data_IF_360344910673
#
_entry.id   IF_360344910673
#
_cell.length_a   1.000
_cell.length_b   1.000
_cell.length_c   1.000
_cell.angle_alpha   90.00
_cell.angle_beta   90.00
_cell.angle_gamma   90.00
#
_symmetry.space_group_name_H-M   'P 1'
#
loop_
_entity.id
_entity.type
_entity.pdbx_description
1 polymer ?
#
# COMPACT_ATOMS: atom_id res chain seq x y z
N UNK A 1 16.25 19.93 18.38
CA UNK A 1 16.10 20.16 19.93
C UNK A 1 16.57 19.15 20.69
N UNK A 2 15.74 17.81 20.94
CA UNK A 2 15.96 16.91 21.91
C UNK A 2 17.53 16.62 21.62
N UNK A 3 18.60 16.29 20.28
CA UNK A 3 19.90 15.87 20.48
C UNK A 3 20.84 17.17 20.59
N UNK A 4 20.08 18.23 21.14
CA UNK A 4 20.89 19.77 20.73
C UNK A 4 21.55 20.05 18.94
N UNK A 5 21.25 19.50 18.12
CA UNK A 5 21.67 20.12 17.06
C UNK A 5 21.05 20.83 15.82
N UNK A 6 20.00 21.33 16.24
CA UNK A 6 19.17 22.59 16.16
C UNK A 6 18.37 23.33 17.34
N UNK A 7 19.15 24.82 17.23
CA UNK A 7 18.29 25.74 18.06
C UNK A 7 17.11 26.53 17.10
N UNK A 8 15.71 26.45 17.48
CA UNK A 8 15.22 27.32 17.27
C UNK A 8 14.05 28.65 17.45
N UNK A 9 15.22 28.71 18.70
CA UNK A 9 14.32 30.05 19.70
C UNK A 9 14.78 31.20 19.03
N UNK A 10 15.67 31.91 17.76
CA UNK A 10 16.11 32.85 17.18
C UNK A 10 15.07 32.46 15.62
N UNK A 11 13.80 31.35 15.38
CA UNK A 11 13.23 31.48 14.30
C UNK A 11 12.17 32.75 14.17
N UNK A 12 12.23 33.88 13.12
CA UNK A 12 11.82 34.86 13.49
C UNK A 12 10.11 34.60 12.83
N UNK A 13 10.74 33.51 11.20
CA UNK A 13 9.19 33.05 10.70
C UNK A 13 9.10 31.90 10.75
N UNK A 14 8.19 30.87 10.51
CA UNK A 14 7.54 29.55 10.69
C UNK A 14 6.47 29.64 9.27
N UNK A 15 6.86 28.15 8.53
CA UNK A 15 6.27 28.13 7.56
C UNK A 15 5.58 26.80 7.54
N UNK A 16 3.97 26.46 7.67
CA UNK A 16 3.54 25.56 7.84
C UNK A 16 2.82 25.09 6.52
N UNK A 17 3.56 24.48 5.67
CA UNK A 17 2.94 24.01 4.18
C UNK A 17 2.19 22.43 3.73
N UNK A 18 0.99 22.21 3.06
CA UNK A 18 0.47 20.98 3.49
C UNK A 18 -0.31 20.80 4.67
N UNK A 19 -0.55 21.47 5.80
CA UNK A 19 -0.69 21.60 7.02
C UNK A 19 -1.41 20.19 7.13
N UNK A 20 -2.66 20.13 6.43
CA UNK A 20 -4.04 19.05 6.13
C UNK A 20 -3.50 17.93 6.36
N UNK A 21 -2.29 17.62 5.50
CA UNK A 21 -1.80 16.43 5.11
C UNK A 21 -0.57 16.08 6.31
N UNK A 22 0.38 16.98 6.88
CA UNK A 22 0.80 16.84 8.08
C UNK A 22 -0.23 16.30 8.97
N UNK A 23 -0.95 16.57 9.15
CA UNK A 23 -2.08 15.72 10.42
C UNK A 23 -2.41 14.63 9.95
N UNK A 24 -2.59 14.21 8.75
CA UNK A 24 -3.23 12.59 8.04
C UNK A 24 -1.81 11.93 8.73
N UNK A 25 -0.77 12.41 8.82
CA UNK A 25 0.28 11.76 8.90
C UNK A 25 0.40 11.07 9.91
N UNK A 26 -0.34 11.96 11.18
CA UNK A 26 0.10 11.63 12.66
C UNK A 26 1.34 12.42 13.02
N UNK A 27 1.57 13.72 12.41
CA UNK A 27 2.72 14.57 13.00
C UNK A 27 1.84 15.68 13.94
N UNK A 28 1.06 15.84 14.32
CA UNK A 28 0.35 16.76 15.28
C UNK A 28 1.47 17.13 16.20
N UNK A 29 1.53 16.22 17.25
CA UNK A 29 2.70 16.31 18.50
C UNK A 29 3.97 16.81 17.90
N UNK A 30 4.51 16.12 16.67
CA UNK A 30 5.51 16.61 16.28
C UNK A 30 5.59 18.13 16.28
N UNK A 31 4.36 18.45 15.37
CA UNK A 31 4.77 20.11 15.03
C UNK A 31 4.57 21.04 16.11
N UNK A 32 3.10 20.60 17.09
CA UNK A 32 3.44 20.95 18.22
C UNK A 32 4.63 21.39 19.07
N UNK A 33 5.27 20.64 19.11
CA UNK A 33 6.79 20.48 19.88
C UNK A 33 7.78 21.40 19.14
N UNK A 34 7.31 21.47 17.98
CA UNK A 34 8.79 22.36 17.15
C UNK A 34 8.05 23.69 17.62
N UNK A 35 6.51 23.82 17.41
CA UNK A 35 5.94 25.48 17.55
C UNK A 35 6.32 26.25 18.11
N UNK A 36 6.41 24.96 20.04
CA UNK A 36 6.46 25.45 21.21
C UNK A 36 7.86 25.73 21.27
N UNK A 37 8.93 25.31 20.79
CA UNK A 37 10.06 25.41 20.82
C UNK A 37 10.63 26.48 19.95
N UNK A 38 10.09 27.57 19.14
CA UNK A 38 10.28 28.61 18.53
C UNK A 38 10.12 30.01 19.41
N UNK A 39 10.65 30.86 19.06
CA UNK A 39 10.03 32.31 19.73
C UNK A 39 8.84 32.51 19.64
N UNK A 40 8.20 33.34 20.19
CA UNK A 40 6.11 33.85 20.53
C UNK A 40 6.51 35.17 19.50
N UNK A 41 7.40 35.76 19.40
CA UNK A 41 7.24 36.73 18.63
C UNK A 41 8.30 36.29 17.11
N UNK A 42 7.42 35.73 16.51
CA UNK A 42 7.81 34.71 15.26
C UNK A 42 6.05 35.62 14.16
N UNK A 43 6.74 35.77 12.64
CA UNK A 43 5.81 35.40 11.77
C UNK A 43 5.52 33.59 11.75
N UNK A 44 4.05 33.70 11.20
CA UNK A 44 3.99 32.13 11.34
C UNK A 44 2.45 31.93 9.94
N UNK A 45 2.98 31.68 8.71
CA UNK A 45 2.13 31.34 8.09
C UNK A 45 1.60 29.86 7.73
N UNK A 46 0.54 29.73 7.78
CA UNK A 46 -0.52 28.51 7.03
C UNK A 46 -0.38 28.23 5.82
N UNK A 47 -0.39 27.08 5.43
CA UNK A 47 -0.46 26.34 3.93
C UNK A 47 -1.33 25.25 4.19
N UNK A 48 -2.50 25.01 3.58
CA UNK A 48 -3.65 23.60 3.41
C UNK A 48 -4.23 23.78 2.39
N UNK A 49 -4.32 22.35 1.76
CA UNK A 49 -5.35 22.37 0.75
C UNK A 49 -7.00 22.21 1.36
N UNK A 50 -7.22 21.77 3.23
CA UNK A 50 -8.51 21.72 3.44
C UNK A 50 -8.41 22.08 4.49
N UNK A 51 -9.49 22.45 5.59
CA UNK A 51 -9.57 23.02 6.81
C UNK A 51 -10.23 22.45 7.62
N UNK A 52 -9.47 21.43 8.55
CA UNK A 52 -10.28 20.64 9.23
C UNK A 52 -10.23 21.44 10.61
N UNK A 53 -11.09 20.62 11.95
CA UNK A 53 -11.11 21.63 13.03
C UNK A 53 -9.61 21.47 13.63
N UNK A 54 -8.61 20.37 13.58
CA UNK A 54 -7.36 20.32 13.63
C UNK A 54 -6.30 21.38 13.41
N UNK A 55 -6.80 21.85 11.75
CA UNK A 55 -5.70 23.06 11.54
C UNK A 55 -6.16 24.16 11.86
N UNK A 56 -7.54 24.19 12.19
CA UNK A 56 -8.36 25.63 12.82
C UNK A 56 -7.96 25.69 14.40
N UNK A 57 -7.92 24.63 14.99
CA UNK A 57 -7.16 24.74 16.39
C UNK A 57 -5.79 24.84 16.00
N UNK A 58 -5.12 24.40 15.51
CA UNK A 58 -3.51 24.95 15.53
C UNK A 58 -3.40 26.37 15.06
N UNK A 59 -3.57 26.60 14.04
CA UNK A 59 -3.97 28.20 13.64
C UNK A 59 -3.91 29.08 14.82
N UNK A 60 -5.54 28.89 15.30
CA UNK A 60 -5.58 29.84 16.76
C UNK A 60 -4.53 29.36 17.17
N UNK A 61 -4.10 28.58 17.73
CA UNK A 61 -2.83 28.59 18.97
C UNK A 61 -2.13 29.14 19.06
N UNK A 62 -1.19 28.66 17.20
CA UNK A 62 0.17 29.50 16.99
C UNK A 62 0.53 30.79 16.28
N UNK A 63 -0.90 30.94 15.77
CA UNK A 63 -0.74 32.24 15.16
C UNK A 63 -1.46 33.57 15.71
N UNK A 64 -1.33 34.46 15.74
CA UNK A 64 -1.27 35.67 16.10
C UNK A 64 -1.99 36.54 15.20
N UNK A 65 -3.18 36.82 15.24
CA UNK A 65 -4.15 38.12 14.56
C UNK A 65 -4.25 37.33 12.86
N UNK A 66 -4.31 35.95 12.23
CA UNK A 66 -4.15 34.94 11.26
C UNK A 66 -4.88 35.89 9.89
N UNK A 67 -4.77 36.69 9.35
CA UNK A 67 -5.62 36.72 8.23
C UNK A 67 -5.38 35.62 7.29
N UNK A 68 -7.05 35.78 6.81
CA UNK A 68 -7.29 34.54 6.24
C UNK A 68 -7.24 34.55 4.51
N UNK A 69 -7.00 33.92 4.14
CA UNK A 69 -6.80 33.96 2.41
C UNK A 69 -7.52 32.62 1.97
N UNK A 70 -9.01 32.61 1.46
CA UNK A 70 -9.61 31.31 0.71
C UNK A 70 -9.93 31.50 -0.65
N UNK A 71 -9.29 30.40 -1.40
CA UNK A 71 -8.99 30.23 -2.56
C UNK A 71 -10.39 29.25 -2.88
N UNK A 72 -10.90 29.96 -4.29
CA UNK A 72 -12.46 28.64 -4.37
C UNK A 72 -11.92 27.85 -5.17
N UNK A 73 -12.09 26.16 -4.55
CA UNK A 73 -11.55 25.12 -5.66
C UNK A 73 -12.12 25.40 -7.25
N UNK A 74 -11.73 25.26 -8.21
CA UNK A 74 -12.34 25.32 -9.48
C UNK A 74 -11.83 24.08 -9.74
N UNK A 75 -12.84 23.08 -9.36
CA UNK A 75 -13.13 21.46 -9.85
C UNK A 75 -12.45 20.91 -10.61
N UNK A 76 -11.27 20.80 -11.21
CA UNK A 76 -10.95 21.04 -12.12
C UNK A 76 -9.31 20.21 -13.20
N UNK A 77 -9.05 19.77 -11.65
CA UNK A 77 -7.62 19.02 -11.61
C UNK A 77 -7.86 17.42 -11.91
N UNK A 78 -9.03 16.83 -11.43
CA UNK A 78 -8.90 15.47 -11.95
C UNK A 78 -9.60 15.23 -13.15
N UNK A 79 -10.04 16.41 -13.84
CA UNK A 79 -11.09 15.62 -15.40
C UNK A 79 -9.87 15.60 -16.49
N UNK A 80 -8.36 16.14 -16.46
CA UNK A 80 -7.22 15.53 -17.38
C UNK A 80 -6.41 13.98 -16.97
N UNK A 81 -7.34 13.64 -15.63
CA UNK A 81 -6.10 12.65 -15.39
C UNK A 81 -7.28 11.02 -15.85
N UNK A 82 -6.89 10.30 -16.39
CA UNK A 82 -7.39 8.85 -16.90
C UNK A 82 -7.07 8.02 -15.43
N UNK A 83 -8.42 7.38 -14.58
CA UNK A 83 -7.99 6.40 -13.67
C UNK A 83 -8.63 5.09 -14.19
N UNK A 84 -7.71 4.50 -13.73
CA UNK A 84 -7.55 2.79 -13.84
C UNK A 84 -6.98 2.15 -12.54
N UNK A 85 -8.21 1.12 -12.41
CA UNK A 85 -8.38 0.20 -11.19
C UNK A 85 -7.90 -1.18 -11.50
N UNK A 86 -7.33 -2.06 -10.58
CA UNK A 86 -6.97 -3.04 -11.01
C UNK A 86 -7.07 -4.05 -9.81
N UNK A 87 -7.97 -5.14 -10.04
CA UNK A 87 -8.30 -6.37 -8.97
C UNK A 87 -7.09 -7.54 -8.73
N UNK A 88 -6.31 -7.79 -7.90
CA UNK A 88 -5.09 -8.17 -7.59
C UNK A 88 -5.19 -8.81 -6.39
N UNK A 89 -4.64 -9.67 -6.54
CA UNK A 89 -4.29 -10.91 -5.12
C UNK A 89 -2.74 -9.88 -4.67
N UNK A 90 -2.61 -9.82 -3.40
CA UNK A 90 -1.47 -9.43 -2.66
C UNK A 90 -0.04 -9.45 -3.37
N UNK A 91 -0.39 -11.37 -3.23
CA UNK A 91 1.33 -11.32 -4.01
C UNK A 91 1.47 -11.78 -5.45
N UNK A 92 0.32 -11.04 -6.15
CA UNK A 92 0.55 -11.01 -7.38
C UNK A 92 0.52 -9.52 -8.20
N UNK A 93 0.46 -8.09 -6.80
CA UNK A 93 0.94 -7.57 -7.09
C UNK A 93 1.96 -6.75 -8.17
N UNK A 94 2.94 -7.28 -7.69
CA UNK A 94 5.13 -7.43 -8.28
C UNK A 94 4.03 -7.71 -10.01
N UNK A 95 3.84 -8.98 -10.41
CA UNK A 95 3.15 -9.41 -11.59
C UNK A 95 2.81 -8.31 -12.54
N UNK A 96 1.10 -8.34 -11.42
CA UNK A 96 0.42 -7.40 -12.23
C UNK A 96 1.26 -5.83 -12.91
N UNK A 97 1.92 -5.09 -11.75
CA UNK A 97 2.62 -4.14 -11.97
C UNK A 97 3.57 -3.91 -12.99
N UNK A 98 4.54 -5.46 -13.54
CA UNK A 98 5.24 -5.31 -14.35
C UNK A 98 4.48 -5.82 -15.68
N UNK A 99 3.44 -6.39 -15.79
CA UNK A 99 2.35 -6.23 -17.38
C UNK A 99 1.70 -5.12 -17.50
N UNK A 100 1.57 -4.25 -16.83
CA UNK A 100 1.44 -2.93 -16.84
C UNK A 100 2.65 -2.26 -17.70
N UNK A 101 3.84 -2.18 -17.24
CA UNK A 101 4.58 -1.42 -17.30
C UNK A 101 5.11 -1.96 -19.07
N UNK A 102 4.44 -3.29 -19.16
CA UNK A 102 4.66 -3.69 -21.10
C UNK A 102 3.73 -3.21 -21.89
N UNK A 103 2.85 -2.67 -21.41
CA UNK A 103 1.40 -2.02 -22.18
C UNK A 103 1.44 -0.48 -21.90
N UNK A 104 1.70 -0.17 -20.92
CA UNK A 104 1.57 1.80 -20.80
C UNK A 104 2.64 2.46 -21.40
N UNK A 105 2.25 2.97 -22.37
CA UNK A 105 3.36 4.41 -23.09
C UNK A 105 4.54 5.21 -22.05
N UNK A 106 4.78 4.79 -20.59
CA UNK A 106 5.38 5.26 -19.74
C UNK A 106 6.50 6.08 -20.47
N UNK A 107 6.84 7.21 -20.13
CA UNK A 107 7.78 8.55 -20.18
C UNK A 107 8.34 7.89 -18.71
N UNK A 108 8.14 8.39 -17.83
CA UNK A 108 8.04 8.62 -16.05
C UNK A 108 7.19 8.38 -15.57
N UNK A 109 7.34 7.47 -14.48
CA UNK A 109 6.50 7.05 -13.91
C UNK A 109 6.82 7.03 -12.20
N UNK A 110 6.21 7.41 -11.22
CA UNK A 110 6.05 7.42 -9.91
C UNK A 110 5.04 6.30 -8.93
N UNK A 111 5.09 5.47 -8.40
CA UNK A 111 5.00 4.41 -7.81
C UNK A 111 4.86 4.29 -6.49
N UNK A 112 3.68 4.50 -5.91
CA UNK A 112 3.84 4.46 -4.49
C UNK A 112 3.39 3.35 -3.68
N UNK A 113 4.03 2.94 -3.00
CA UNK A 113 4.39 1.98 -1.63
C UNK A 113 4.44 2.68 0.25
N UNK A 114 3.75 1.62 0.44
CA UNK A 114 3.38 1.70 2.28
C UNK A 114 4.14 1.97 2.56
N UNK A 115 5.24 1.31 3.06
CA UNK A 115 6.37 1.17 3.59
C UNK A 115 7.81 1.56 3.22
N UNK A 116 8.57 2.16 3.63
CA UNK A 116 9.99 2.41 3.44
C UNK A 116 10.67 1.31 3.15
N UNK A 117 10.96 0.19 3.51
CA UNK A 117 11.25 -1.20 2.96
C UNK A 117 10.81 -1.73 2.28
N UNK A 118 9.63 -1.72 1.82
CA UNK A 118 8.51 -2.23 0.65
C UNK A 118 8.84 -1.33 -0.52
N UNK A 119 9.30 -0.04 -0.73
CA UNK A 119 9.58 1.03 -1.33
C UNK A 119 11.52 -0.21 -2.32
N UNK A 120 12.19 0.04 -1.27
CA UNK A 120 13.77 -0.61 -1.87
C UNK A 120 13.39 -1.91 -2.50
N UNK A 121 12.64 -2.84 -1.52
CA UNK A 121 12.42 -4.19 -2.23
C UNK A 121 12.03 -3.59 -3.89
N UNK A 122 10.60 -3.19 -3.86
CA UNK A 122 9.92 -3.00 -4.67
C UNK A 122 11.14 -2.73 -5.91
N UNK A 123 11.55 -1.55 -5.57
CA UNK A 123 12.97 -0.82 -6.67
C UNK A 123 13.61 -1.86 -6.85
N UNK A 124 14.31 -2.73 -5.90
CA UNK A 124 15.44 -3.91 -6.70
C UNK A 124 14.63 -5.13 -7.33
N UNK A 125 13.99 -5.78 -6.92
CA UNK A 125 12.95 -6.28 -7.81
C UNK A 125 12.70 -5.75 -9.78
N UNK A 126 11.73 -4.42 -9.28
CA UNK A 126 11.50 -3.83 -10.95
C UNK A 126 13.09 -3.88 -11.60
N UNK A 127 14.33 -3.30 -11.22
CA UNK A 127 15.42 -2.88 -11.43
C UNK A 127 15.77 -4.75 -11.94
N UNK A 128 15.80 -6.03 -11.00
CA UNK A 128 16.50 -7.29 -11.39
C UNK A 128 15.30 -8.00 -12.42
N UNK A 129 14.22 -7.18 -13.01
CA UNK A 129 13.42 -7.71 -13.94
C UNK A 129 13.40 -6.67 -15.43
N UNK A 130 14.49 -5.55 -14.67
CA UNK A 130 15.04 -5.12 -16.33
C UNK A 130 14.19 -3.39 -16.22
N UNK A 131 13.44 -3.25 -15.14
CA UNK A 131 12.97 -1.63 -15.16
C UNK A 131 13.85 -0.82 -14.20
N UNK A 132 14.73 0.38 -14.94
CA UNK A 132 15.64 0.88 -14.23
C UNK A 132 14.13 1.79 -13.33
N UNK A 133 14.52 1.48 -11.57
CA UNK A 133 14.21 1.90 -10.64
C UNK A 133 14.76 2.24 -9.11
N UNK A 134 14.24 3.25 -8.94
CA UNK A 134 15.26 3.57 -7.53
C UNK A 134 14.11 4.05 -6.54
N UNK A 135 14.20 3.83 -5.14
CA UNK A 135 13.78 3.94 -3.77
C UNK A 135 13.58 5.31 -3.81
N UNK A 136 12.83 6.19 -3.39
CA UNK A 136 12.53 7.78 -2.79
C UNK A 136 11.86 7.73 -1.60
N UNK A 137 12.27 7.72 -0.50
CA UNK A 137 12.19 7.03 1.15
C UNK A 137 12.78 7.87 2.27
N UNK A 138 12.36 7.94 3.78
CA UNK A 138 13.07 8.85 4.30
C UNK A 138 14.12 8.25 5.24
N UNK A 139 14.42 7.11 4.33
CA UNK A 139 15.87 6.32 5.32
C UNK A 139 17.25 6.83 4.11
N UNK A 140 16.85 7.55 2.99
CA UNK A 140 18.22 8.45 2.27
C UNK A 140 18.38 9.34 2.83
N UNK A 141 20.12 9.96 2.97
CA UNK A 141 20.61 10.99 2.91
C UNK A 141 19.65 11.92 2.26
N UNK A 142 20.26 13.40 2.70
CA UNK A 142 19.22 14.82 2.00
C UNK A 142 19.90 14.47 0.48
N UNK A 143 21.62 14.03 0.72
CA UNK A 143 22.07 14.73 -1.05
C UNK A 143 21.81 13.04 -1.73
N UNK A 144 21.79 12.25 -1.00
CA UNK A 144 21.30 11.07 -2.17
C UNK A 144 19.93 10.97 -2.56
N UNK A 145 19.35 11.90 -1.92
CA UNK A 145 17.59 12.02 -2.26
C UNK A 145 17.59 13.01 -3.60
N UNK A 146 18.88 14.17 -3.48
CA UNK A 146 19.15 14.80 -4.61
C UNK A 146 19.57 14.20 -5.71
N UNK A 147 20.47 13.43 -5.16
CA UNK A 147 20.91 12.55 -6.76
C UNK A 147 20.00 11.81 -7.54
N UNK A 148 19.43 11.13 -6.78
CA UNK A 148 18.06 10.45 -7.27
C UNK A 148 17.01 11.40 -8.46
N UNK A 149 16.69 12.31 -7.40
CA UNK A 149 15.76 12.82 -7.86
C UNK A 149 16.27 13.61 -9.56
N UNK A 150 17.35 13.83 -9.62
CA UNK A 150 18.37 14.49 -10.41
C UNK A 150 18.39 13.74 -11.80
N UNK A 151 18.80 12.44 -11.02
CA UNK A 151 18.56 11.35 -12.41
C UNK A 151 16.89 11.47 -13.03
N UNK A 152 16.14 11.11 -12.18
CA UNK A 152 14.76 11.42 -12.65
C UNK A 152 14.66 12.40 -13.78
N UNK A 153 15.00 13.53 -13.38
CA UNK A 153 14.62 14.98 -13.78
C UNK A 153 15.30 14.95 -15.24
N UNK A 154 16.34 14.37 -15.66
CA UNK A 154 17.27 14.28 -16.33
C UNK A 154 17.30 12.82 -17.10
N UNK A 155 16.29 12.25 -17.10
CA UNK A 155 15.47 11.27 -17.39
C UNK A 155 16.59 9.78 -17.98
N UNK A 156 17.39 9.68 -17.02
CA UNK A 156 18.73 8.83 -16.41
C UNK A 156 18.07 7.75 -15.90
N UNK A 157 17.28 8.08 -15.00
CA UNK A 157 15.89 6.56 -14.96
C UNK A 157 14.14 7.20 -14.81
N UNK A 158 13.64 6.24 -15.24
CA UNK A 158 12.39 6.94 -15.71
C UNK A 158 11.11 6.09 -15.01
N UNK A 159 11.90 5.58 -13.43
CA UNK A 159 10.90 5.31 -12.62
C UNK A 159 11.08 5.40 -11.01
N UNK A 160 10.30 5.72 -10.11
CA UNK A 160 11.02 6.10 -8.50
C UNK A 160 9.79 5.51 -8.10
N UNK A 161 10.20 4.61 -7.12
CA UNK A 161 9.46 4.12 -6.17
C UNK A 161 9.50 4.94 -4.43
N UNK A 162 8.22 5.62 -4.34
CA UNK A 162 8.60 6.41 -2.91
C UNK A 162 6.97 5.85 -2.09
N UNK A 163 7.07 6.86 -0.79
CA UNK A 163 6.42 6.74 0.57
C UNK A 163 5.99 7.88 0.01
N UNK A 164 4.08 8.18 0.58
CA UNK A 164 3.45 9.02 0.84
C UNK A 164 4.89 10.39 1.45
N UNK A 165 5.21 10.11 2.21
CA UNK A 165 6.22 11.04 2.93
C UNK A 165 7.40 11.68 2.01
N UNK A 166 7.88 11.03 1.05
CA UNK A 166 9.02 10.99 0.55
C UNK A 166 7.94 11.65 -0.97
N UNK A 167 7.20 11.42 -1.32
CA UNK A 167 7.09 11.74 -2.72
C UNK A 167 6.56 13.80 -2.44
N UNK A 168 6.14 14.35 -0.81
CA UNK A 168 5.81 15.51 -0.48
C UNK A 168 6.73 16.16 -1.25
N UNK A 169 6.19 17.63 -1.77
CA UNK A 169 7.19 18.64 -1.97
C UNK A 169 7.96 18.36 -3.07
N UNK A 170 7.82 17.53 -3.56
CA UNK A 170 8.65 16.49 -4.96
C UNK A 170 8.16 17.88 -6.59
N UNK A 171 8.82 18.76 -6.59
CA UNK A 171 8.81 19.30 -7.67
C UNK A 171 9.44 18.54 -8.98
N UNK A 172 8.44 17.84 -8.98
CA UNK A 172 9.16 16.84 -10.59
C UNK A 172 7.98 17.04 -11.27
N UNK A 173 7.86 18.12 -12.38
CA UNK A 173 6.84 18.05 -13.56
C UNK A 173 7.33 17.03 -14.32
N UNK A 174 6.18 16.94 -15.00
CA UNK A 174 6.22 15.43 -15.90
C UNK A 174 5.96 14.31 -15.62
N UNK A 175 5.62 13.58 -14.94
CA UNK A 175 5.18 12.27 -14.35
C UNK A 175 4.09 11.89 -15.64
N UNK A 176 4.28 10.98 -16.22
CA UNK A 176 3.20 10.88 -17.10
C UNK A 176 2.09 9.60 -16.38
N UNK A 177 2.83 8.53 -15.82
CA UNK A 177 2.33 7.40 -14.67
C UNK A 177 2.12 7.73 -13.34
N UNK A 178 1.22 7.35 -12.60
CA UNK A 178 1.08 7.47 -11.19
C UNK A 178 0.66 6.23 -10.90
N UNK A 179 1.32 4.97 -10.08
CA UNK A 179 1.30 3.39 -10.11
C UNK A 179 0.24 3.79 -8.45
N UNK A 180 -0.53 3.39 -7.48
CA UNK A 180 -0.73 3.03 -6.57
C UNK A 180 -0.47 1.67 -5.91
N UNK A 181 0.75 1.68 -5.60
CA UNK A 181 1.08 -0.55 -6.01
C UNK A 181 0.25 -0.31 -4.66
N UNK A 182 0.29 0.48 -3.57
CA UNK A 182 -0.53 -0.40 -2.48
C UNK A 182 -1.91 0.93 -2.41
N UNK A 183 -2.90 0.86 -2.37
CA UNK A 183 -3.64 1.52 -2.03
C UNK A 183 -4.38 2.61 -0.93
N UNK A 184 -4.16 3.51 -0.55
CA UNK A 184 -3.93 4.69 0.31
C UNK A 184 -4.92 4.33 1.08
N UNK A 185 -4.57 4.69 2.66
CA UNK A 185 -5.81 4.34 3.91
C UNK A 185 -7.11 5.93 3.72
N UNK A 186 -6.78 6.43 3.13
CA UNK A 186 -7.70 7.84 3.02
C UNK A 186 -7.69 8.50 1.49
N UNK A 187 -8.36 9.08 1.16
CA UNK A 187 -8.94 9.82 -0.06
C UNK A 187 -8.99 10.80 -0.74
N UNK A 188 -7.75 11.64 0.70
CA UNK A 188 -7.43 13.04 0.17
C UNK A 188 -5.67 12.38 -0.03
N UNK A 189 -5.18 11.44 0.92
CA UNK A 189 -3.75 10.88 0.04
C UNK A 189 -3.69 10.46 -1.56
N UNK A 190 -5.07 9.87 -1.52
CA UNK A 190 -4.82 9.00 -3.16
C UNK A 190 -5.20 10.54 -3.68
N UNK A 191 -5.59 11.84 -3.99
CA UNK A 191 -5.82 12.83 -4.13
C UNK A 191 -4.64 13.29 -4.75
N UNK A 192 -3.80 13.77 -3.96
CA UNK A 192 -2.53 14.13 -3.57
C UNK A 192 -1.16 13.01 -4.47
N UNK A 193 -1.42 11.92 -4.27
CA UNK A 193 -0.65 10.87 -5.27
C UNK A 193 -1.15 10.97 -6.61
N UNK A 194 -1.73 11.35 -7.20
CA UNK A 194 -2.73 11.21 -8.64
C UNK A 194 -2.30 12.64 -9.08
N UNK A 195 -2.50 13.29 -8.19
CA UNK A 195 -1.98 14.82 -8.79
C UNK A 195 -0.51 15.59 -8.87
N UNK A 196 0.45 14.34 -8.89
CA UNK A 196 1.66 13.79 -8.91
C UNK A 196 1.52 14.09 -10.93
N UNK A 197 0.85 13.50 -11.40
CA UNK A 197 0.60 13.62 -13.05
C UNK A 197 -0.85 14.68 -13.04
N UNK A 198 -0.82 14.68 -14.59
CA UNK A 198 -1.65 15.65 -15.01
C UNK A 198 -1.52 17.47 -15.04
N UNK A 199 -0.27 17.80 -14.51
CA UNK A 199 0.15 19.00 -14.20
C UNK A 199 0.02 19.52 -15.36
N UNK A 200 -0.26 21.28 -15.16
CA UNK A 200 0.33 21.96 -16.13
C UNK A 200 -0.73 22.44 -17.58
N UNK A 201 -1.60 21.29 -17.11
CA UNK A 201 -2.61 21.13 -18.64
C UNK A 201 -2.29 19.86 -19.50
N UNK A 202 -1.05 18.95 -19.19
CA UNK A 202 -1.40 17.92 -19.66
C UNK A 202 -1.96 16.84 -19.07
N UNK A 203 -2.17 15.77 -20.10
CA UNK A 203 -2.97 14.41 -19.32
C UNK A 203 -2.19 13.75 -18.69
N UNK A 204 -2.88 12.71 -17.69
CA UNK A 204 -1.86 11.74 -17.11
C UNK A 204 -2.73 10.97 -16.42
N UNK A 205 -1.98 9.68 -16.46
CA UNK A 205 -2.93 8.38 -16.14
C UNK A 205 -2.18 7.40 -14.42
N UNK A 206 -3.46 7.66 -13.94
CA UNK A 206 -3.56 6.96 -12.18
C UNK A 206 -3.92 5.63 -12.71
N UNK A 207 -2.74 4.74 -12.50
CA UNK A 207 -2.92 3.25 -12.44
C UNK A 207 -3.30 3.04 -10.74
N UNK A 208 -4.05 2.15 -10.36
CA UNK A 208 -4.35 1.89 -8.84
C UNK A 208 -4.30 0.33 -8.55
N UNK A 209 -3.47 -0.29 -8.25
CA UNK A 209 -3.64 -1.85 -7.02
C UNK A 209 -4.30 -2.03 -6.40
N UNK A 210 -5.41 -3.07 -6.34
CA UNK A 210 -6.23 -3.22 -5.11
C UNK A 210 -6.86 -4.81 -4.60
N UNK A 211 -6.62 -5.14 -3.70
CA UNK A 211 -7.19 -6.37 -3.70
C UNK A 211 -8.60 -6.33 -3.01
N UNK A 212 -9.85 -7.33 -3.00
CA UNK A 212 -10.71 -7.73 -2.16
C UNK A 212 -11.15 -7.66 -1.12
N UNK A 213 -10.45 -6.92 -0.25
CA UNK A 213 -10.42 -6.70 1.06
C UNK A 213 -10.35 -5.12 1.01
N UNK A 214 -9.63 -4.39 0.12
CA UNK A 214 -9.59 -3.16 -0.37
C UNK A 214 -10.42 -2.47 -1.32
N UNK A 215 -11.65 -3.45 -2.04
CA UNK A 215 -12.63 -2.96 -2.37
C UNK A 215 -13.83 -1.69 -1.59
N UNK A 216 -13.74 -2.10 -0.58
CA UNK A 216 -14.49 -0.63 0.18
C UNK A 216 -13.85 0.80 0.25
N UNK A 217 -12.15 0.69 0.45
CA UNK A 217 -11.99 1.61 0.27
C UNK A 217 -12.02 2.45 -1.25
N UNK A 218 -12.01 1.86 -2.32
CA UNK A 218 -11.73 2.42 -3.67
C UNK A 218 -13.11 3.07 -3.71
N UNK A 219 -13.90 2.34 -3.34
CA UNK A 219 -15.38 2.78 -3.19
C UNK A 219 -15.55 4.28 -2.29
N UNK A 220 -14.56 4.33 -0.77
CA UNK A 220 -14.54 5.49 -0.40
C UNK A 220 -14.04 6.55 -1.45
N UNK A 221 -13.13 6.35 -2.05
CA UNK A 221 -12.15 6.93 -2.98
C UNK A 221 -13.19 7.57 -4.05
N UNK A 222 -13.93 6.66 -4.94
CA UNK A 222 -14.39 7.28 -5.53
C UNK A 222 -15.83 8.29 -5.26
N UNK A 223 -16.44 7.86 -4.00
CA UNK A 223 -17.52 9.01 -3.39
C UNK A 223 -16.69 10.58 -3.00
N UNK A 224 -15.80 10.16 -2.29
CA UNK A 224 -14.85 11.69 -1.89
C UNK A 224 -14.51 12.37 -2.93
N UNK A 225 -14.09 11.89 -4.43
CA UNK A 225 -13.34 12.19 -5.51
C UNK A 225 -14.69 13.05 -6.48
N UNK A 226 -15.90 12.01 -6.40
CA UNK A 226 -16.98 12.27 -6.98
C UNK A 226 -17.11 11.84 -8.54
N UNK A 227 -15.68 10.62 -8.94
CA UNK A 227 -15.73 10.50 -9.93
C UNK A 227 -15.55 8.52 -10.00
N UNK A 228 -15.85 7.89 -11.01
CA UNK A 228 -15.84 6.58 -10.65
C UNK A 228 -14.40 6.15 -11.58
N UNK A 229 -14.30 5.24 -10.90
CA UNK A 229 -12.59 4.97 -11.27
C UNK A 229 -12.56 3.23 -12.06
N UNK A 230 -12.34 3.56 -12.94
CA UNK A 230 -12.52 2.52 -14.23
C UNK A 230 -11.80 1.02 -13.67
N UNK A 231 -12.62 -0.29 -13.11
CA UNK A 231 -12.42 -1.30 -13.43
C UNK A 231 -12.09 -1.97 -14.50
N UNK A 232 -10.50 -2.05 -14.78
CA UNK A 232 -9.83 -2.07 -15.97
C UNK A 232 -9.08 -3.99 -15.59
N UNK A 233 -9.59 -4.92 -16.79
CA UNK A 233 -8.67 -5.98 -16.53
C UNK A 233 -7.31 -5.64 -17.02
N UNK A 234 -6.70 -6.84 -16.12
CA UNK A 234 -5.00 -6.89 -16.10
C UNK A 234 -4.71 -7.59 -17.93
N UNK A 235 -3.46 -7.00 -18.39
CA UNK A 235 -3.21 -7.63 -19.63
C UNK A 235 -2.72 -9.01 -19.68
N UNK A 236 -3.43 -9.77 -20.75
CA UNK A 236 -2.87 -10.88 -20.76
C UNK A 236 -1.86 -11.35 -21.18
N UNK A 237 -1.01 -12.30 -21.29
CA UNK A 237 0.33 -12.32 -21.78
C UNK A 237 0.18 -12.40 -23.36
N UNK A 238 -0.79 -12.89 -23.86
CA UNK A 238 -0.91 -12.58 -25.31
C UNK A 238 -1.21 -11.06 -25.73
N UNK A 239 -1.92 -9.99 -24.67
CA UNK A 239 -1.92 -9.02 -25.53
C UNK A 239 -0.15 -8.53 -25.18
N UNK A 240 0.57 -8.48 -24.09
CA UNK A 240 2.30 -8.31 -23.72
C UNK A 240 2.32 -8.82 -24.94
N UNK A 241 2.99 -9.98 -25.67
CA UNK A 241 3.55 -10.92 -26.04
C UNK A 241 3.07 -9.84 -28.32
N UNK A 242 1.78 -9.64 -27.90
CA UNK A 242 1.21 -8.46 -29.55
C UNK A 242 2.18 -6.68 -29.01
N UNK A 243 2.13 -6.92 -28.02
CA UNK A 243 2.54 -5.24 -27.54
C UNK A 243 3.99 -5.25 -28.14
N UNK A 244 4.65 -6.28 -27.82
CA UNK A 244 6.20 -6.24 -27.82
C UNK A 244 6.55 -6.60 -29.39
N UNK A 245 5.80 -7.40 -29.72
CA UNK A 245 5.87 -7.52 -31.55
C UNK A 245 5.73 -6.10 -32.02
N UNK A 246 4.69 -5.28 -32.08
CA UNK A 246 3.97 -4.44 -32.51
C UNK A 246 5.54 -3.45 -32.37
N UNK A 247 5.98 -3.19 -31.19
CA UNK A 247 6.83 -2.05 -30.69
C UNK A 247 8.41 -2.53 -32.03
N UNK A 248 8.49 -3.45 -31.83
CA UNK A 248 9.71 -4.31 -32.54
C UNK A 248 9.48 -3.75 -33.97
N UNK A 249 8.41 -4.27 -34.77
CA UNK A 249 8.01 -3.80 -36.00
C UNK A 249 7.79 -2.45 -36.47
N UNK A 250 7.47 -1.54 -35.40
CA UNK A 250 7.57 -0.22 -35.33
C UNK A 250 8.90 0.47 -35.39
N UNK A 251 9.80 0.07 -34.51
CA UNK A 251 11.03 0.34 -34.67
C UNK A 251 11.73 -0.14 -36.32
N UNK A 252 11.81 -1.55 -36.46
CA UNK A 252 12.52 -1.81 -37.77
C UNK A 252 11.39 -1.16 -39.14
N UNK A 253 10.33 -0.59 -38.82
CA UNK A 253 9.86 0.40 -39.78
C UNK A 253 10.68 1.55 -39.99
N UNK A 254 10.99 1.84 -38.84
CA UNK A 254 11.55 3.31 -39.01
C UNK A 254 12.93 3.38 -39.19
N UNK A 255 13.49 2.45 -38.98
CA UNK A 255 15.57 2.02 -39.80
C UNK A 255 15.26 1.75 -41.45
N UNK A 256 13.99 1.06 -41.68
CA UNK A 256 13.86 0.75 -42.83
C UNK A 256 13.53 1.99 -43.88
N UNK A 257 12.53 2.72 -43.14
CA UNK A 257 12.84 4.51 -44.24
C UNK A 257 13.91 4.94 -43.87
N UNK A 258 15.02 4.97 -42.90
CA UNK A 258 16.20 5.55 -43.01
C UNK A 258 17.66 5.45 -43.94
N UNK A 259 17.52 3.47 -44.42
CA UNK A 259 18.07 3.62 -45.02
C UNK A 259 19.40 2.96 -44.62
N UNK A 260 19.84 3.29 -43.38
CA UNK A 260 21.26 3.15 -42.80
C UNK A 260 21.87 1.87 -42.52
N UNK A 261 22.01 1.13 -43.59
CA UNK A 261 22.46 -0.40 -43.32
C UNK A 261 23.24 -0.85 -44.20
N UNK A 262 24.01 -0.30 -44.43
CA UNK A 262 25.20 -1.00 -45.34
C UNK A 262 25.93 -2.16 -44.98
N UNK A 263 26.51 -1.97 -43.74
CA UNK A 263 27.23 -2.68 -43.10
C UNK A 263 26.14 -4.42 -42.82
N UNK A 264 25.35 -4.36 -42.01
CA UNK A 264 24.00 -5.71 -42.24
C UNK A 264 23.79 -5.80 -43.71
N UNK A 265 23.89 -5.30 -44.54
CA UNK A 265 23.49 -5.47 -46.10
C UNK A 265 24.79 -6.59 -46.56
N UNK A 266 25.97 -6.14 -46.18
CA UNK A 266 27.30 -6.49 -46.40
C UNK A 266 27.33 -8.07 -45.64
N UNK A 267 26.92 -8.07 -44.23
CA UNK A 267 27.04 -9.63 -43.89
C UNK A 267 25.73 -10.19 -44.24
N UNK A 268 24.72 -9.67 -44.53
CA UNK A 268 23.22 -10.87 -45.12
C UNK A 268 24.09 -11.47 -46.50
N UNK A 269 24.62 -10.20 -47.58
CA UNK A 269 24.82 -10.81 -48.49
C UNK A 269 26.08 -12.17 -48.45
N UNK A 270 27.14 -12.10 -47.22
CA UNK A 270 28.05 -12.90 -47.65
C UNK A 270 27.16 -14.37 -47.23
N UNK A 271 26.31 -14.48 -45.94
CA UNK A 271 24.97 -15.61 -45.71
C UNK A 271 24.58 -15.87 -46.82
N UNK A 272 24.07 -15.23 -47.13
CA UNK A 272 23.63 -15.37 -49.11
C UNK A 272 24.02 -16.04 -49.98
N UNK A 273 25.64 -15.85 -50.28
CA UNK A 273 26.30 -16.69 -50.45
C UNK A 273 27.18 -17.90 -49.88
N UNK A 274 26.64 -18.10 -48.95
CA UNK A 274 27.03 -19.35 -48.30
C UNK A 274 25.65 -20.13 -48.34
N UNK A 275 24.70 -19.73 -48.95
CA UNK A 275 23.67 -20.58 -49.73
C UNK A 275 22.66 -20.53 -48.29
N UNK A 276 22.29 -19.69 -47.38
CA UNK A 276 21.22 -19.30 -46.90
C UNK A 276 20.08 -18.47 -47.29
N UNK A 277 18.84 -19.19 -47.27
CA UNK A 277 18.01 -18.19 -47.80
C UNK A 277 17.42 -16.69 -46.84
N UNK A 278 17.19 -15.80 -47.56
CA UNK A 278 17.16 -14.23 -46.82
C UNK A 278 15.99 -14.46 -46.14
N UNK A 279 14.95 -15.17 -45.84
CA UNK A 279 14.25 -15.29 -45.08
C UNK A 279 13.89 -15.53 -43.73
N UNK A 280 14.89 -16.86 -43.97
CA UNK A 280 15.45 -18.15 -42.44
C UNK A 280 16.44 -16.87 -42.05
N UNK A 281 17.38 -15.95 -42.59
CA UNK A 281 18.57 -15.16 -41.90
C UNK A 281 17.34 -14.03 -41.44
N UNK A 282 16.87 -12.95 -41.75
CA UNK A 282 15.97 -12.57 -41.54
C UNK A 282 14.76 -13.30 -40.05
N UNK A 283 14.69 -14.31 -40.04
CA UNK A 283 13.90 -14.55 -39.00
C UNK A 283 14.90 -15.12 -38.08
N UNK A 284 15.75 -15.48 -38.11
CA UNK A 284 16.77 -15.77 -36.93
C UNK A 284 17.44 -14.26 -36.52
N UNK A 285 17.22 -13.49 -37.60
CA UNK A 285 18.19 -12.29 -36.88
C UNK A 285 16.81 -11.25 -36.26
N UNK A 286 15.94 -11.60 -36.27
CA UNK A 286 14.58 -11.23 -35.24
C UNK A 286 14.22 -12.04 -33.83
N UNK A 287 14.83 -13.38 -34.36
CA UNK A 287 14.39 -13.83 -33.31
C UNK A 287 15.94 -13.71 -31.98
N UNK A 288 16.71 -13.52 -32.95
CA UNK A 288 17.87 -12.83 -31.92
C UNK A 288 17.82 -11.53 -31.44
N UNK A 289 17.28 -10.90 -31.59
CA UNK A 289 16.85 -9.34 -31.45
C UNK A 289 15.73 -9.14 -30.29
N UNK A 290 14.91 -10.80 -30.45
CA UNK A 290 13.97 -10.13 -29.03
C UNK A 290 14.63 -11.68 -28.32
N UNK A 291 16.23 -12.02 -28.66
CA UNK A 291 16.85 -12.40 -26.87
C UNK A 291 16.50 -11.53 -25.55
N UNK A 292 16.25 -10.09 -25.61
CA UNK A 292 16.05 -9.26 -24.72
C UNK A 292 14.66 -9.71 -23.67
N UNK A 293 13.98 -10.09 -24.59
CA UNK A 293 12.37 -10.29 -24.24
C UNK A 293 12.66 -11.86 -22.92
N UNK A 294 13.77 -12.73 -23.17
CA UNK A 294 14.15 -13.69 -21.95
C UNK A 294 14.78 -13.11 -21.08
N UNK A 295 14.66 -11.64 -20.49
CA UNK A 295 15.50 -10.77 -18.96
C UNK A 295 13.94 -10.58 -18.68
N UNK A 296 12.61 -10.39 -19.51
CA UNK A 296 11.76 -9.87 -19.16
C UNK A 296 10.88 -11.18 -18.99
N UNK A 297 10.37 -11.32 -18.00
CA UNK A 297 9.16 -12.83 -17.74
C UNK A 297 8.34 -12.55 -17.47
N UNK A 298 7.45 -13.14 -18.49
CA UNK A 298 5.70 -12.71 -18.32
C UNK A 298 5.54 -13.67 -17.05
N UNK A 299 5.13 -13.11 -15.71
CA UNK A 299 5.20 -13.46 -14.80
C UNK A 299 3.09 -14.32 -14.76
N UNK A 300 2.95 -15.49 -14.02
CA UNK A 300 1.56 -15.93 -14.07
C UNK A 300 0.93 -14.94 -12.79
N UNK A 301 -0.26 -14.88 -12.89
CA UNK A 301 -1.25 -14.29 -12.13
C UNK A 301 -2.40 -15.00 -11.69
N UNK A 302 -2.38 -15.10 -10.59
CA UNK A 302 -3.72 -16.49 -9.90
C UNK A 302 -5.08 -15.46 -10.48
N UNK A 303 -6.20 -16.58 -9.94
CA UNK A 303 -7.34 -16.10 -10.46
C UNK A 303 -7.92 -15.45 -9.33
N UNK A 304 -8.16 -13.96 -9.09
CA UNK A 304 -8.85 -13.05 -8.08
C UNK A 304 -10.31 -13.85 -7.81
N UNK A 305 -10.37 -14.83 -6.76
CA UNK A 305 -11.78 -14.78 -6.20
C UNK A 305 -12.01 -14.03 -5.04
N UNK A 306 -13.07 -13.33 -5.66
CA UNK A 306 -13.93 -12.33 -5.26
C UNK A 306 -14.41 -13.36 -3.74
N UNK A 307 -13.96 -13.20 -2.58
CA UNK A 307 -14.34 -13.99 -0.81
C UNK A 307 -16.18 -12.96 -1.76
N UNK A 308 -16.88 -13.93 -1.69
CA UNK A 308 -17.97 -13.63 -1.95
C UNK A 308 -18.47 -13.27 -0.90
N UNK A 309 -18.95 -11.85 -0.36
CA UNK A 309 -18.95 -10.90 0.41
C UNK A 309 -20.06 -11.90 1.09
N UNK A 310 -20.72 -12.02 2.21
CA UNK A 310 -21.80 -13.03 3.05
C UNK A 310 -22.60 -11.83 2.46
N UNK A 311 -23.81 -12.64 1.92
CA UNK A 311 -24.91 -12.36 1.72
C UNK A 311 -25.51 -11.62 2.53
N UNK A 312 -26.02 -10.54 2.93
CA UNK A 312 -26.90 -9.78 3.69
C UNK A 312 -27.82 -10.86 4.30
N UNK A 313 -27.75 -11.57 5.39
CA UNK A 313 -28.92 -12.23 5.70
C UNK A 313 -29.96 -11.06 6.95
N UNK A 314 -30.24 -10.00 6.11
CA UNK A 314 -31.17 -8.92 6.73
C UNK A 314 -32.41 -8.90 6.02
N UNK A 315 -33.22 -9.66 5.41
CA UNK A 315 -34.55 -9.51 4.73
C UNK A 315 -35.33 -11.37 4.68
N UNK A 316 -35.45 -11.69 6.17
CA UNK A 316 -36.14 -12.69 6.69
C UNK A 316 -36.94 -12.12 8.02
N UNK A 317 -37.27 -10.83 8.58
CA UNK A 317 -38.48 -10.23 9.65
C UNK A 317 -39.01 -8.86 8.96
N UNK A 318 -39.88 -8.81 7.82
CA UNK A 318 -40.69 -8.32 7.18
C UNK A 318 -41.99 -8.85 6.87
N UNK A 319 -42.66 -9.14 7.31
CA UNK A 319 -44.07 -8.83 6.98
C UNK A 319 -44.94 -9.54 7.94
N UNK A 320 -46.18 -9.36 8.42
CA UNK A 320 -46.62 -9.63 9.35
C UNK A 320 -47.39 -9.18 10.99
N UNK A 321 -48.15 -8.37 10.55
CA UNK A 321 -49.71 -7.49 11.09
C UNK A 321 -49.81 -6.18 11.33
N UNK A 322 -51.36 -6.13 10.21
CA UNK A 322 -52.12 -5.52 10.16
C UNK A 322 -52.47 -4.07 11.07
N UNK A 323 -52.23 -3.19 10.66
CA UNK A 323 -53.09 -2.14 11.34
C UNK A 323 -54.22 -2.53 12.28
N UNK A 324 -54.48 -1.69 13.58
CA UNK A 324 -55.36 -1.84 14.17
C UNK A 324 -55.39 -0.04 14.92
N UNK A 325 -55.87 0.63 14.44
CA UNK A 325 -56.32 1.83 14.89
C UNK A 325 -56.90 1.94 16.62
N UNK A 326 -56.39 2.24 17.54
CA UNK A 326 -57.58 2.64 18.97
C UNK A 326 -56.41 3.27 19.85
N UNK A 327 -56.92 4.85 19.85
CA UNK A 327 -56.56 5.55 20.84
C UNK A 327 -56.70 5.03 22.22
N UNK A 328 -56.22 5.91 23.32
CA UNK A 328 -56.42 5.81 24.64
C UNK A 328 -55.19 6.08 25.55
N UNK A 329 -55.59 7.55 26.46
CA UNK A 329 -54.72 8.25 27.20
C UNK A 329 -54.32 6.97 28.19
N UNK A 330 -53.81 7.28 28.90
CA UNK A 330 -53.22 6.31 30.46
C UNK A 330 -52.36 6.04 31.40
N UNK A 331 -52.28 7.13 32.35
CA UNK A 331 -51.11 7.48 33.31
C UNK A 331 -51.32 5.64 33.95
N UNK A 332 -50.31 5.64 34.90
CA UNK A 332 -50.41 4.83 35.84
C UNK A 332 -49.08 3.45 36.09
N UNK A 333 -48.25 3.07 36.27
CA UNK A 333 -47.75 3.32 37.76
C UNK A 333 -46.74 2.43 38.35
N UNK A 334 -45.61 2.54 38.73
CA UNK A 334 -44.62 1.70 39.74
C UNK A 334 -45.10 0.39 39.97
N UNK A 335 -44.54 -0.72 39.88
CA UNK A 335 -45.49 -1.44 40.60
C UNK A 335 -43.98 -2.98 40.77
N UNK A 336 -43.50 -3.10 41.50
CA UNK A 336 -42.28 -4.48 41.79
C UNK A 336 -43.07 -6.08 41.24
N UNK A 337 -42.06 -6.87 40.97
CA UNK A 337 -42.35 -7.89 40.78
C UNK A 337 -40.99 -8.87 39.85
N UNK A 338 -40.38 -9.66 40.99
CA UNK A 338 -39.79 -10.57 41.14
C UNK A 338 -39.89 -11.83 39.70
N UNK A 339 -38.26 -12.50 39.34
CA UNK A 339 -38.23 -13.86 39.34
C UNK A 339 -38.67 -14.12 37.41
N UNK A 340 -37.33 -14.26 37.28
CA UNK A 340 -37.08 -15.82 36.57
C UNK A 340 -35.48 -15.26 35.71
N UNK A 341 -34.11 -15.36 36.73
CA UNK A 341 -32.96 -15.73 36.35
C UNK A 341 -33.43 -17.34 35.47
N UNK A 342 -33.22 -17.44 34.02
CA UNK A 342 -33.61 -18.36 33.89
C UNK A 342 -31.78 -19.12 33.72
N UNK A 343 -31.36 -19.66 34.27
CA UNK A 343 -29.73 -20.52 34.02
C UNK A 343 -29.78 -21.17 32.51
N UNK A 344 -29.03 -20.34 31.88
CA UNK A 344 -28.02 -20.18 30.70
C UNK A 344 -26.53 -20.83 30.77
N UNK A 345 -27.21 -22.15 30.97
CA UNK A 345 -26.25 -23.32 30.34
C UNK A 345 -24.69 -22.84 30.30
N UNK A 346 -24.29 -22.89 31.32
CA UNK A 346 -22.43 -22.25 31.00
C UNK A 346 -22.29 -23.54 30.42
N UNK A 347 -21.97 -23.68 28.80
CA UNK A 347 -21.14 -24.30 28.03
C UNK A 347 -19.51 -24.19 28.09
N UNK A 348 -19.32 -24.63 28.63
CA UNK A 348 -17.49 -24.87 28.80
C UNK A 348 -17.23 -25.20 27.38
N UNK A 349 -16.66 -24.11 27.16
CA UNK A 349 -15.87 -23.80 25.73
C UNK A 349 -14.84 -23.67 25.37
N UNK A 350 -13.92 -25.24 26.36
CA UNK A 350 -12.91 -25.51 26.63
C UNK A 350 -12.11 -26.44 25.44
N UNK A 351 -10.83 -26.28 24.97
CA UNK A 351 -9.98 -27.20 24.73
C UNK A 351 -9.75 -27.65 23.22
N UNK A 352 -10.73 -27.11 22.13
CA UNK A 352 -10.60 -27.08 20.49
C UNK A 352 -9.86 -26.18 20.43
N UNK A 353 -8.81 -26.40 19.38
CA UNK A 353 -8.11 -25.31 18.96
C UNK A 353 -8.97 -25.08 17.52
N UNK A 354 -8.86 -24.07 16.66
CA UNK A 354 -9.82 -23.50 16.01
C UNK A 354 -9.09 -24.43 14.53
N UNK A 355 -8.45 -24.68 14.12
CA UNK A 355 -8.03 -25.79 13.26
C UNK A 355 -7.29 -26.82 13.34
N UNK A 356 -7.91 -27.69 12.45
CA UNK A 356 -7.45 -29.12 12.10
C UNK A 356 -5.75 -29.42 12.04
N UNK A 357 -5.48 -30.38 12.92
CA UNK A 357 -3.97 -30.52 13.08
C UNK A 357 -3.58 -29.72 14.29
N UNK A 358 -3.74 -28.99 14.35
CA UNK A 358 -2.91 -27.76 15.70
C UNK A 358 -3.72 -28.09 17.04
N UNK A 359 -2.68 -28.29 17.81
CA UNK A 359 -2.70 -28.56 19.39
C UNK A 359 -2.74 -27.03 20.60
N UNK A 360 -3.78 -27.01 20.77
CA UNK A 360 -3.78 -26.11 21.15
C UNK A 360 -2.54 -25.76 23.28
N UNK A 361 -1.63 -24.88 23.00
CA UNK A 361 -0.92 -24.67 24.17
C UNK A 361 -1.64 -23.70 25.47
N UNK A 362 -1.06 -23.71 26.43
CA UNK A 362 -1.24 -22.56 27.95
C UNK A 362 0.00 -22.22 28.26
N UNK A 363 0.12 -20.83 28.13
CA UNK A 363 1.29 -20.46 28.62
C UNK A 363 0.92 -19.20 30.13
N UNK A 364 1.56 -19.54 30.57
CA UNK A 364 1.42 -19.14 32.48
C UNK A 364 1.63 -17.08 32.46
N UNK A 365 2.30 -16.78 31.40
CA UNK A 365 1.77 -15.20 31.20
C UNK A 365 0.91 -14.48 30.38
N UNK A 366 0.45 -13.40 30.35
CA UNK A 366 -0.61 -12.29 29.72
C UNK A 366 -0.04 -11.19 29.81
N UNK A 367 -1.42 -10.16 29.09
CA UNK A 367 -1.22 -9.02 28.98
C UNK A 367 -0.51 -7.90 30.62
N UNK A 368 -0.72 -8.57 31.63
CA UNK A 368 -0.62 -7.91 32.81
C UNK A 368 1.04 -8.04 32.47
N UNK A 369 1.71 -9.21 32.12
CA UNK A 369 3.28 -9.56 32.03
C UNK A 369 4.01 -8.84 30.56
N UNK A 370 3.01 -8.11 30.10
CA UNK A 370 3.49 -6.96 28.87
C UNK A 370 3.70 -8.00 27.77
N UNK A 371 3.59 -9.52 27.49
CA UNK A 371 3.21 -9.93 26.76
C UNK A 371 2.64 -9.89 25.25
N UNK A 372 3.27 -9.53 23.81
CA UNK A 372 2.93 -9.18 22.84
C UNK A 372 2.83 -10.09 21.95
N UNK A 373 1.93 -10.56 21.30
CA UNK A 373 1.72 -11.49 20.14
C UNK A 373 3.27 -11.91 19.36
N UNK A 374 4.21 -11.01 19.34
CA UNK A 374 5.83 -11.35 18.48
C UNK A 374 6.30 -11.73 19.42
N UNK A 375 6.41 -11.37 20.76
CA UNK A 375 6.89 -12.11 21.60
C UNK A 375 6.52 -13.30 21.76
N UNK A 376 5.53 -14.28 21.89
CA UNK A 376 5.28 -15.67 22.04
C UNK A 376 5.56 -16.26 20.76
N UNK A 377 5.51 -15.85 19.65
CA UNK A 377 6.19 -16.04 18.60
C UNK A 377 7.36 -15.82 17.91
N UNK A 378 8.36 -15.21 18.31
CA UNK A 378 9.79 -15.55 18.73
C UNK A 378 10.69 -16.16 19.31
N UNK A 379 10.13 -16.11 20.97
CA UNK A 379 10.42 -17.06 21.69
C UNK A 379 9.86 -18.39 21.80
N UNK A 380 9.15 -19.18 21.26
CA UNK A 380 8.66 -20.33 20.43
C UNK A 380 9.30 -20.64 19.37
N UNK A 381 9.74 -19.94 18.62
CA UNK A 381 10.30 -20.39 17.43
C UNK A 381 11.53 -20.36 17.41
N UNK A 382 11.95 -19.27 18.29
CA UNK A 382 13.61 -19.76 19.07
C UNK A 382 13.55 -21.13 19.61
N UNK A 383 13.67 -21.41 20.80
CA UNK A 383 13.29 -22.43 21.51
C UNK A 383 12.81 -23.87 21.32
N UNK A 384 12.11 -24.12 20.92
CA UNK A 384 11.28 -25.13 19.97
C UNK A 384 11.97 -25.63 18.70
N UNK A 385 12.92 -24.23 18.16
CA UNK A 385 13.12 -24.15 16.47
C UNK A 385 12.11 -24.84 15.71
N UNK A 386 11.01 -23.69 15.70
CA UNK A 386 10.38 -24.13 14.39
C UNK A 386 9.81 -22.89 13.65
N UNK A 387 9.76 -22.39 12.47
CA UNK A 387 9.04 -21.76 11.86
C UNK A 387 7.99 -20.98 12.63
N UNK A 388 8.40 -19.72 12.95
CA UNK A 388 7.53 -18.95 13.74
C UNK A 388 5.84 -18.72 12.75
N UNK A 389 6.17 -18.52 11.48
CA UNK A 389 4.96 -18.86 10.30
C UNK A 389 3.99 -20.35 10.63
N UNK A 390 4.76 -21.33 11.08
CA UNK A 390 4.27 -22.11 11.70
C UNK A 390 3.09 -22.64 13.06
N UNK A 391 3.15 -21.21 13.69
CA UNK A 391 2.10 -21.24 14.94
C UNK A 391 1.02 -20.06 14.67
N UNK A 392 -0.21 -21.17 14.66
CA UNK A 392 -1.49 -20.49 14.73
C UNK A 392 -1.96 -19.76 15.68
N UNK A 393 -2.96 -19.61 16.17
CA UNK A 393 -4.36 -18.57 16.12
C UNK A 393 -3.34 -18.45 18.13
N UNK A 394 -2.88 -16.82 18.55
CA UNK A 394 -2.30 -16.78 19.96
C UNK A 394 -3.55 -15.83 20.45
N UNK A 395 -4.13 -16.58 21.68
CA UNK A 395 -4.96 -15.45 22.03
C UNK A 395 -4.07 -15.05 23.95
N UNK A 396 -3.48 -13.83 23.89
CA UNK A 396 -3.17 -13.05 25.16
C UNK A 396 -4.39 -12.63 25.98
N UNK A 397 -4.51 -13.35 26.78
CA UNK A 397 -5.43 -12.98 28.27
C UNK A 397 -4.89 -12.35 29.34
N UNK A 398 -5.54 -11.38 30.43
CA UNK A 398 -4.65 -11.09 31.32
C UNK A 398 -3.38 -11.38 32.01
N UNK A 399 -4.06 -12.99 32.44
CA UNK A 399 -2.82 -13.85 33.19
C UNK A 399 -2.33 -15.14 32.84
N UNK A 400 -2.82 -14.93 31.50
CA UNK A 400 -2.27 -16.04 30.79
C UNK A 400 -2.50 -16.20 28.94
N UNK A 401 -1.73 -17.09 28.25
CA UNK A 401 -2.02 -16.82 26.73
C UNK A 401 -1.96 -18.51 26.11
N UNK A 402 -3.15 -18.25 25.61
CA UNK A 402 -3.46 -19.35 24.39
C UNK A 402 -2.35 -19.40 23.26
N UNK A 403 -2.07 -20.46 22.72
CA UNK A 403 -1.00 -20.86 21.28
C UNK A 403 -1.62 -22.13 20.97
N UNK A 404 -1.77 -21.93 19.78
CA UNK A 404 -2.48 -22.76 18.46
C UNK A 404 -0.83 -23.34 17.75
N UNK A 405 -0.29 -24.28 18.14
CA UNK A 405 0.99 -25.03 17.47
C UNK A 405 0.48 -26.47 16.60
N UNK A 406 1.20 -26.74 15.71
CA UNK A 406 0.85 -28.19 15.01
C UNK A 406 1.47 -29.21 16.03
N UNK A 407 0.41 -30.44 15.69
CA UNK A 407 0.40 -31.42 16.66
C UNK A 407 1.76 -32.09 16.21
N UNK A 408 2.37 -32.30 15.52
CA UNK A 408 3.92 -32.93 15.39
C UNK A 408 5.50 -31.82 15.80
N UNK A 409 4.81 -30.52 16.38
CA UNK A 409 5.47 -29.52 17.21
C UNK A 409 5.21 -29.71 18.78
N UNK A 410 4.23 -29.93 19.21
CA UNK A 410 3.52 -30.25 20.42
C UNK A 410 4.25 -30.30 21.32
N UNK A 411 5.02 -31.78 21.24
CA UNK A 411 5.95 -32.23 22.10
C UNK A 411 7.14 -31.25 21.82
N UNK A 412 7.44 -31.05 21.02
CA UNK A 412 8.98 -30.39 20.90
C UNK A 412 9.03 -29.05 22.14
N UNK A 413 7.79 -28.33 21.84
CA UNK A 413 7.30 -26.66 22.62
C UNK A 413 7.03 -27.54 23.80
N UNK A 414 6.67 -28.36 24.40
CA UNK A 414 6.14 -28.80 25.92
C UNK A 414 7.40 -29.78 26.57
N UNK A 415 8.44 -29.97 25.82
CA UNK A 415 9.78 -30.55 26.42
C UNK A 415 11.01 -29.85 26.83
N UNK A 416 10.65 -28.18 26.21
CA UNK A 416 11.21 -27.09 26.54
C UNK A 416 10.44 -25.75 27.67
N UNK A 417 9.74 -26.20 28.45
CA UNK A 417 9.03 -25.56 29.35
C UNK A 417 10.14 -25.38 30.47
N UNK A 418 10.52 -23.93 30.74
CA UNK A 418 11.58 -23.38 31.83
C UNK A 418 12.32 -22.28 30.63
N UNK A 419 12.85 -22.87 29.39
CA UNK A 419 13.55 -22.30 28.97
C UNK A 419 13.05 -21.14 27.95
N UNK A 420 11.74 -20.61 28.07
CA UNK A 420 10.86 -19.87 27.79
C UNK A 420 11.05 -18.56 28.53
N UNK A 421 11.92 -17.18 28.04
CA UNK A 421 11.54 -16.20 29.05
C UNK A 421 11.11 -14.97 28.27
N UNK A 422 10.23 -14.36 29.13
CA UNK A 422 9.99 -13.05 28.43
C UNK A 422 9.99 -11.89 29.23
N UNK A 423 11.19 -11.01 29.21
CA UNK A 423 11.90 -10.45 30.20
C UNK A 423 12.70 -10.99 31.55
N UNK A 424 12.59 -10.86 32.62
CA UNK A 424 12.55 -11.49 33.78
C UNK A 424 12.34 -13.07 33.93
N UNK A 425 10.55 -12.73 33.53
CA UNK A 425 9.93 -13.56 34.38
C UNK A 425 10.04 -15.39 33.42
N UNK A 426 10.27 -16.63 33.71
CA UNK A 426 9.92 -17.66 32.92
C UNK A 426 8.61 -18.38 33.03
N UNK A 427 8.15 -18.59 31.69
CA UNK A 427 7.19 -19.67 31.29
C UNK A 427 7.30 -20.91 31.56
N UNK A 428 6.06 -21.59 32.34
CA UNK A 428 5.66 -22.43 31.85
C UNK A 428 4.78 -22.48 30.92
N UNK A 429 5.01 -24.01 30.22
CA UNK A 429 4.14 -24.33 28.89
C UNK A 429 3.46 -25.56 29.46
N UNK A 430 1.83 -25.40 28.99
CA UNK A 430 1.04 -26.81 28.96
C UNK A 430 0.35 -27.05 28.04
N UNK A 431 -0.19 -27.95 28.21
CA UNK A 431 -1.32 -28.23 27.14
C UNK A 431 -2.42 -28.03 27.91
N UNK A 432 -3.20 -26.88 27.13
CA UNK A 432 -4.20 -26.12 27.52
C UNK A 432 -5.74 -27.18 27.54
#
# INVERSE_FOLDING_TARGET
MKKGKLDLSQAATVVLDEADEMLSMGFIEDIETILDETSEQRQTALFSATLPRQIRQLANKYMDQPQTIAIERSQRTVSTIEQRAYLVNEHDKLAALTRLFEVEPISSALIFAKTRVGTAALANELTARGFPAEPLNGDLSQQAREQVLGRFRHNKIKVLVATDVAARGLDIDDISHVFNFDLPQDSEIYVHRVGRTGRAGKTGIALTLFTPKEQWRLRKIEKYTKQKIETAKLPTPEDIKGRREAELLEKMAVWLKRGRCSRERELVAGLVEDGHDLLEIAAIALKLARAEEKQRPIAKIGAVVASSARQNKRDRFGNGRKRGNFGGNGRFNKGNGNGRFNEKNGRQKGNRSHESGMVRLSLNAGRADGLRPNDVVGTIAFHANIPGSAIGAIHIQDEHTLVDVPEQFAQKVLSKTGSYRVHKKKLSVEKA
#
